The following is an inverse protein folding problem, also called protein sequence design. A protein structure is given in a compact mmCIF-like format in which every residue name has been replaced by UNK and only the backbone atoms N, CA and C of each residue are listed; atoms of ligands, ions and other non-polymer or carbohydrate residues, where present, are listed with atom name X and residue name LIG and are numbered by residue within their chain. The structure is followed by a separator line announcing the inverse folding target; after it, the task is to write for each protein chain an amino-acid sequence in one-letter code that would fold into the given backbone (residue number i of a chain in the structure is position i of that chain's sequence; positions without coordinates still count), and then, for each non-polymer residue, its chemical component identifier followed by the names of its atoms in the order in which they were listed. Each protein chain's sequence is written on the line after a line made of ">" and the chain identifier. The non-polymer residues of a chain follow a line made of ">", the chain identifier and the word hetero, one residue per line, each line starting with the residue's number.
data_IF_600033930031
#
_entry.id   IF_600033930031
#
_cell.length_a   1.000
_cell.length_b   1.000
_cell.length_c   1.000
_cell.angle_alpha   90.00
_cell.angle_beta   90.00
_cell.angle_gamma   90.00
#
_symmetry.space_group_name_H-M   'P 1'
#
loop_
_entity.id
_entity.type
_entity.pdbx_description
1 polymer ?
#
# COMPACT_ATOMS: atom_id res chain seq x y z
N UNK A 1 5.17 32.11 34.69
CA UNK A 1 4.01 31.04 35.23
C UNK A 1 2.97 30.72 34.17
N UNK A 2 3.27 30.26 32.39
CA UNK A 2 2.49 29.91 31.61
C UNK A 2 3.16 28.93 30.58
N UNK A 3 3.98 28.37 31.58
CA UNK A 3 4.69 27.14 30.94
C UNK A 3 4.07 25.64 30.95
N UNK A 4 3.19 25.66 32.14
CA UNK A 4 2.20 24.48 32.96
C UNK A 4 0.96 23.95 32.18
N UNK A 5 0.11 24.74 32.02
CA UNK A 5 -1.12 24.68 31.12
C UNK A 5 -0.40 24.61 29.91
N UNK A 6 0.14 25.03 29.35
CA UNK A 6 0.11 24.27 27.72
C UNK A 6 0.50 22.99 27.74
N UNK A 7 2.04 22.80 28.84
CA UNK A 7 2.31 20.73 28.99
C UNK A 7 1.03 20.36 29.54
N UNK A 8 -0.17 20.99 30.07
CA UNK A 8 -0.98 19.79 30.23
C UNK A 8 -2.13 19.39 29.17
N UNK A 9 -2.09 20.77 28.58
CA UNK A 9 -2.92 20.51 27.39
C UNK A 9 -1.71 19.76 26.15
N UNK A 10 -0.88 19.89 26.33
CA UNK A 10 -0.07 19.19 24.85
C UNK A 10 -0.28 17.49 25.34
N UNK A 11 0.01 17.51 26.59
CA UNK A 11 -0.25 15.54 27.21
C UNK A 11 -1.62 15.33 26.77
N UNK A 12 -2.50 16.21 27.42
CA UNK A 12 -3.94 15.93 27.64
C UNK A 12 -3.92 15.28 25.60
N UNK A 13 -3.83 16.54 24.53
CA UNK A 13 -3.80 15.64 23.17
C UNK A 13 -2.92 14.68 23.17
N UNK A 14 -2.12 14.30 23.24
CA UNK A 14 -1.05 13.18 22.91
C UNK A 14 -1.75 11.89 23.45
N UNK A 15 -2.14 11.71 24.96
CA UNK A 15 -2.92 11.24 25.05
C UNK A 15 -4.19 10.75 24.01
N UNK A 16 -5.19 11.32 23.80
CA UNK A 16 -6.09 11.78 22.95
C UNK A 16 -5.91 10.92 21.90
N UNK A 17 -4.68 11.48 21.39
CA UNK A 17 -3.98 10.94 20.13
C UNK A 17 -3.83 9.38 20.04
N UNK A 18 -2.82 9.13 21.46
CA UNK A 18 -2.77 7.86 21.54
C UNK A 18 -4.10 6.55 21.43
N UNK A 19 -4.96 7.00 22.31
CA UNK A 19 -6.03 6.55 22.08
C UNK A 19 -6.68 6.26 20.72
N UNK A 20 -6.89 7.32 20.32
CA UNK A 20 -7.41 7.44 18.87
C UNK A 20 -6.80 6.19 18.08
N UNK A 21 -5.56 6.34 17.87
CA UNK A 21 -4.36 5.41 17.25
C UNK A 21 -4.76 3.72 17.72
N UNK A 22 -4.89 3.79 19.08
CA UNK A 22 -5.26 2.21 19.46
C UNK A 22 -6.53 2.02 19.44
N UNK A 23 -7.13 2.36 19.00
CA UNK A 23 -8.78 2.48 18.56
C UNK A 23 -8.69 1.51 17.45
N UNK A 24 -8.11 2.53 16.33
CA UNK A 24 -8.07 1.71 15.10
C UNK A 24 -6.71 1.11 14.43
N UNK A 25 -6.04 1.56 15.42
CA UNK A 25 -5.23 0.14 14.95
C UNK A 25 -4.11 -0.36 16.25
N UNK A 26 -5.37 -1.58 17.10
CA UNK A 26 -4.93 -2.39 17.96
C UNK A 26 -3.78 -2.92 18.19
N UNK A 27 -2.91 -3.09 19.54
CA UNK A 27 -2.10 -4.07 19.41
C UNK A 27 -1.63 -4.93 18.93
N UNK A 28 -2.87 -6.33 18.48
CA UNK A 28 -2.98 -6.67 18.00
C UNK A 28 -1.93 -7.18 16.51
N UNK A 29 -2.42 -5.64 15.70
CA UNK A 29 -1.42 -5.64 15.26
C UNK A 29 -0.03 -5.45 15.12
N UNK A 30 0.43 -5.32 16.39
CA UNK A 30 2.13 -5.87 16.80
C UNK A 30 2.75 -7.07 16.29
N UNK A 31 1.28 -7.97 16.96
CA UNK A 31 1.54 -9.36 17.17
C UNK A 31 1.49 -10.18 15.32
N UNK A 32 0.91 -9.48 14.52
CA UNK A 32 0.70 -9.31 13.56
C UNK A 32 2.01 -9.11 12.30
N UNK A 33 2.61 -8.14 13.05
CA UNK A 33 3.93 -7.76 12.12
C UNK A 33 5.26 -9.14 12.97
N UNK A 34 5.16 -9.45 14.22
CA UNK A 34 6.33 -10.44 14.65
C UNK A 34 5.41 -11.31 13.94
N UNK A 35 4.69 -12.05 13.12
CA UNK A 35 4.02 -13.23 12.09
C UNK A 35 4.41 -13.16 11.00
N UNK A 36 4.36 -12.24 10.76
CA UNK A 36 4.35 -11.59 8.97
C UNK A 36 6.59 -10.93 9.20
N UNK A 37 7.26 -11.83 10.34
CA UNK A 37 8.28 -11.38 10.00
C UNK A 37 9.42 -11.57 8.59
N UNK A 38 9.04 -13.39 8.08
CA UNK A 38 9.52 -13.84 7.54
C UNK A 38 9.33 -13.04 6.03
N UNK A 39 8.14 -12.09 5.72
CA UNK A 39 8.41 -10.99 4.95
C UNK A 39 9.19 -9.96 4.62
N UNK A 40 9.60 -9.53 5.78
CA UNK A 40 10.65 -8.58 5.98
C UNK A 40 12.17 -9.34 6.26
N UNK A 41 12.43 -10.37 6.34
CA UNK A 41 13.65 -10.92 6.58
C UNK A 41 13.09 -12.85 5.92
N UNK A 42 13.38 -13.42 4.85
CA UNK A 42 13.01 -14.95 5.03
C UNK A 42 14.18 -15.55 4.84
N UNK A 43 15.29 -15.03 5.22
CA UNK A 43 16.83 -15.78 5.31
C UNK A 43 16.63 -15.87 6.82
N UNK A 44 16.31 -15.29 7.68
CA UNK A 44 16.06 -15.64 9.44
C UNK A 44 16.59 -16.94 9.74
N UNK A 45 17.39 -17.47 10.66
CA UNK A 45 17.73 -18.86 10.97
C UNK A 45 16.79 -19.55 11.66
N UNK A 46 16.00 -18.96 12.39
CA UNK A 46 14.77 -19.27 13.35
C UNK A 46 13.31 -19.06 13.22
N UNK A 47 13.69 -18.78 11.54
CA UNK A 47 11.44 -18.70 10.85
C UNK A 47 10.40 -19.84 11.88
N UNK A 48 9.55 -19.20 12.40
CA UNK A 48 8.54 -19.26 12.60
C UNK A 48 7.61 -19.63 11.83
N UNK A 49 7.16 -20.60 11.88
CA UNK A 49 5.77 -21.14 10.84
C UNK A 49 4.66 -20.22 10.96
N UNK A 50 4.10 -19.64 10.33
CA UNK A 50 2.85 -18.24 10.50
C UNK A 50 1.44 -19.21 10.61
N UNK A 51 1.12 -19.48 11.35
CA UNK A 51 -0.28 -20.37 11.47
C UNK A 51 -1.34 -19.89 10.37
N UNK A 52 -1.56 -19.08 9.87
CA UNK A 52 -1.99 -18.84 8.58
C UNK A 52 -1.62 -19.33 7.00
N UNK A 53 0.06 -20.05 7.38
CA UNK A 53 0.75 -20.42 6.08
C UNK A 53 0.06 -22.24 6.71
N UNK A 54 0.12 -22.99 5.43
CA UNK A 54 0.13 -24.60 5.38
C UNK A 54 1.30 -25.13 5.18
N UNK A 55 1.85 -26.24 5.46
CA UNK A 55 2.84 -26.80 5.61
C UNK A 55 3.72 -27.03 4.06
N UNK A 56 2.66 -26.94 3.13
CA UNK A 56 3.15 -26.65 1.71
C UNK A 56 4.33 -25.69 1.32
N UNK A 57 3.44 -24.44 2.36
CA UNK A 57 3.78 -22.84 1.41
C UNK A 57 4.65 -22.86 2.61
N UNK A 58 5.16 -23.53 3.81
CA UNK A 58 6.23 -23.42 4.54
C UNK A 58 7.55 -24.30 4.10
N UNK A 59 7.61 -25.25 3.59
CA UNK A 59 8.20 -26.03 3.04
C UNK A 59 8.83 -25.18 1.76
N UNK A 60 8.15 -24.28 1.12
CA UNK A 60 8.52 -23.49 0.13
C UNK A 60 9.31 -22.19 0.50
N UNK A 61 8.91 -21.81 1.21
CA UNK A 61 9.65 -20.55 2.55
C UNK A 61 11.24 -21.28 2.64
N UNK A 62 11.28 -22.32 3.38
CA UNK A 62 12.24 -22.84 3.80
C UNK A 62 13.33 -23.33 2.94
N UNK A 63 12.81 -24.09 1.65
CA UNK A 63 13.60 -24.33 0.59
C UNK A 63 14.27 -23.14 -0.14
N UNK A 64 13.45 -21.88 -0.47
CA UNK A 64 13.70 -20.52 -0.86
C UNK A 64 14.50 -20.13 0.31
N UNK A 65 14.46 -19.75 1.58
CA UNK A 65 15.33 -19.31 2.38
C UNK A 65 16.97 -20.30 2.54
N UNK A 66 16.82 -21.45 2.08
CA UNK A 66 18.20 -22.39 2.02
C UNK A 66 18.99 -21.45 0.76
N UNK A 67 18.42 -20.78 -0.32
CA UNK A 67 18.94 -20.64 -1.27
C UNK A 67 20.09 -19.64 -1.66
N UNK A 68 21.12 -19.37 -1.54
CA UNK A 68 22.44 -18.29 -2.06
C UNK A 68 21.89 -17.25 -2.40
N UNK A 69 21.70 -17.84 -3.93
CA UNK A 69 21.78 -17.12 -4.72
C UNK A 69 20.18 -15.91 -4.88
N UNK A 70 18.81 -16.07 -3.86
CA UNK A 70 18.01 -15.60 -3.27
C UNK A 70 18.25 -14.89 -2.17
N UNK A 71 19.07 -14.94 -1.29
CA UNK A 71 19.43 -14.75 -0.14
C UNK A 71 20.55 -12.97 -1.23
N UNK A 72 21.00 -13.35 -1.84
CA UNK A 72 21.82 -12.48 -2.21
C UNK A 72 21.23 -11.62 -2.95
N UNK A 73 19.89 -12.06 -3.90
CA UNK A 73 19.02 -11.22 -4.70
C UNK A 73 18.09 -9.90 -3.75
N UNK A 74 18.09 -10.77 -2.26
CA UNK A 74 17.23 -9.84 -1.42
C UNK A 74 18.14 -8.99 -1.24
N UNK A 75 19.30 -9.12 -0.63
CA UNK A 75 19.98 -7.83 -0.32
C UNK A 75 20.29 -7.06 -1.16
N UNK A 76 20.18 -7.16 -2.39
CA UNK A 76 20.48 -5.88 -3.28
C UNK A 76 18.99 -5.81 -4.17
N UNK A 77 18.09 -5.83 -3.73
CA UNK A 77 16.71 -5.56 -4.64
C UNK A 77 16.09 -4.88 -3.10
N UNK A 78 15.03 -4.06 -3.80
CA UNK A 78 14.06 -3.48 -3.03
C UNK A 78 12.72 -4.67 -2.29
N UNK A 79 12.29 -4.38 -1.23
CA UNK A 79 11.49 -5.82 -0.62
C UNK A 79 10.77 -5.99 -1.41
N UNK A 80 9.63 -5.10 -2.26
CA UNK A 80 8.54 -5.25 -3.33
C UNK A 80 8.86 -5.79 -4.41
N UNK A 81 9.99 -5.87 -5.07
CA UNK A 81 10.66 -5.81 -6.18
C UNK A 81 11.49 -7.28 -6.17
N UNK A 82 11.64 -7.49 -4.62
CA UNK A 82 12.08 -9.27 -4.84
C UNK A 82 10.92 -10.02 -4.62
N UNK A 83 9.47 -9.83 -3.52
CA UNK A 83 8.87 -10.61 -3.51
C UNK A 83 8.15 -10.56 -4.79
N UNK A 84 7.92 -9.60 -5.19
CA UNK A 84 7.34 -9.60 -7.00
C UNK A 84 8.20 -10.44 -7.96
N UNK A 85 9.34 -11.05 -7.95
CA UNK A 85 10.14 -11.61 -8.44
C UNK A 85 9.94 -13.07 -7.89
N UNK A 86 9.90 -13.23 -6.48
CA UNK A 86 9.78 -15.05 -5.95
C UNK A 86 7.79 -15.19 -6.70
N UNK A 87 7.26 -14.46 -7.01
CA UNK A 87 5.88 -14.74 -7.65
C UNK A 87 6.68 -15.70 -8.56
N UNK A 88 7.31 -15.32 -9.38
CA UNK A 88 7.13 -16.36 -10.73
C UNK A 88 7.61 -17.66 -10.35
N UNK A 89 8.56 -17.55 -9.38
CA UNK A 89 8.84 -19.42 -9.21
C UNK A 89 8.22 -20.22 -7.88
N UNK A 90 7.70 -19.46 -6.97
CA UNK A 90 6.91 -19.26 -6.01
C UNK A 90 5.46 -18.63 -6.01
N UNK A 91 5.15 -18.87 -7.05
CA UNK A 91 3.77 -18.05 -6.84
C UNK A 91 2.74 -17.97 -5.79
N UNK A 92 2.69 -19.02 -4.58
CA UNK A 92 1.58 -18.66 -3.46
C UNK A 92 2.26 -17.60 -2.71
N UNK A 93 3.54 -18.42 -2.20
CA UNK A 93 4.36 -17.51 -1.38
C UNK A 93 4.49 -15.98 -1.70
N UNK A 94 4.80 -15.89 -2.69
CA UNK A 94 5.11 -14.52 -3.60
C UNK A 94 3.82 -13.71 -3.10
N UNK A 95 2.75 -13.51 -3.63
CA UNK A 95 1.11 -13.63 -3.43
C UNK A 95 1.46 -13.53 -1.95
N UNK A 96 1.18 -14.31 -1.30
CA UNK A 96 0.83 -14.19 0.10
C UNK A 96 2.10 -12.51 0.77
N UNK A 97 3.41 -12.25 0.40
CA UNK A 97 3.97 -11.77 0.66
C UNK A 97 3.37 -10.31 0.27
N UNK A 98 3.16 -10.05 -1.10
CA UNK A 98 2.80 -9.04 -1.51
C UNK A 98 1.21 -8.89 -1.41
N UNK A 99 0.46 -9.28 -0.94
CA UNK A 99 -1.11 -9.02 -0.32
C UNK A 99 -0.49 -8.37 0.89
N UNK A 100 0.23 -8.81 1.74
CA UNK A 100 0.63 -8.07 3.56
C UNK A 100 1.29 -6.84 3.08
N UNK A 101 2.19 -6.49 2.00
CA UNK A 101 2.89 -5.64 2.04
C UNK A 101 2.14 -4.23 0.89
N UNK A 102 0.68 -4.94 -0.01
CA UNK A 102 0.35 -3.35 -0.73
C UNK A 102 -1.15 -3.54 0.05
N UNK A 103 -1.62 -4.14 1.19
CA UNK A 103 -2.98 -4.07 1.71
C UNK A 103 -3.00 -2.45 2.33
N UNK A 104 -1.61 -2.23 2.58
CA UNK A 104 -2.08 -0.43 3.09
C UNK A 104 -2.17 0.58 1.73
N UNK A 105 -1.38 0.27 0.60
CA UNK A 105 -1.39 1.15 -0.56
C UNK A 105 -2.89 1.34 -1.02
N UNK A 106 -3.11 -0.02 -1.07
CA UNK A 106 -4.42 -0.31 -2.09
C UNK A 106 -5.36 0.39 -1.50
N UNK A 107 -5.68 0.49 -0.10
CA UNK A 107 -6.76 0.99 0.80
C UNK A 107 -6.49 2.31 0.58
N UNK A 108 -5.83 3.30 0.60
CA UNK A 108 -5.18 4.14 0.52
C UNK A 108 -5.79 4.75 -0.30
N UNK A 109 -5.04 4.38 -1.64
CA UNK A 109 -5.64 4.64 -2.93
C UNK A 109 -6.86 4.50 -3.56
N UNK A 110 -7.34 3.55 -2.79
CA UNK A 110 -8.83 3.58 -3.39
C UNK A 110 -9.91 4.45 -2.19
N UNK A 111 -9.40 4.79 -1.36
CA UNK A 111 -10.26 5.98 -0.31
C UNK A 111 -9.68 7.53 -0.78
N UNK A 112 -8.63 7.47 -1.52
CA UNK A 112 -8.41 8.66 -1.84
C UNK A 112 -8.81 8.64 -3.49
N UNK A 113 -8.83 7.69 -4.08
CA UNK A 113 -9.92 7.80 -5.10
C UNK A 113 -11.11 8.48 -4.97
N UNK A 114 -11.74 7.56 -4.33
CA UNK A 114 -13.48 7.65 -3.61
C UNK A 114 -13.94 9.19 -3.17
N UNK A 115 -12.42 9.49 -2.69
CA UNK A 115 -12.54 11.29 -2.16
C UNK A 115 -12.76 12.66 -3.07
N UNK A 116 -11.45 11.99 -4.13
CA UNK A 116 -11.53 13.01 -5.48
C UNK A 116 -12.05 12.62 -6.08
N UNK A 117 -13.30 11.49 -6.29
CA UNK A 117 -14.55 11.71 -7.21
C UNK A 117 -15.13 11.77 -6.60
N UNK A 118 -15.85 11.97 -5.44
CA UNK A 118 -16.72 12.56 -4.50
C UNK A 118 -16.97 14.19 -4.73
N UNK A 119 -15.31 14.61 -4.55
CA UNK A 119 -15.16 16.19 -4.97
C UNK A 119 -15.76 16.51 -6.35
N UNK A 120 -15.06 15.79 -7.36
CA UNK A 120 -15.58 15.66 -8.74
C UNK A 120 -17.36 15.91 -9.23
N UNK A 121 -17.54 14.87 -8.80
CA UNK A 121 -18.77 14.68 -8.93
C UNK A 121 -19.89 15.80 -8.14
N UNK A 122 -19.55 16.15 -7.21
CA UNK A 122 -20.46 17.91 -6.51
C UNK A 122 -19.86 18.91 -7.72
N UNK A 123 -18.65 18.95 -8.05
CA UNK A 123 -18.32 20.36 -8.78
C UNK A 123 -19.08 20.03 -10.03
N UNK A 124 -19.27 18.94 -11.01
CA UNK A 124 -19.52 18.55 -12.35
C UNK A 124 -20.86 17.78 -12.29
N UNK A 125 -21.54 17.61 -11.55
CA UNK A 125 -22.55 16.51 -11.44
C UNK A 125 -23.48 16.15 -12.84
N UNK A 126 -23.78 16.90 -13.85
CA UNK A 126 -24.17 16.86 -15.05
C UNK A 126 -22.84 16.46 -16.30
N UNK A 127 -22.14 16.65 -15.62
CA UNK A 127 -20.60 16.82 -17.36
C UNK A 127 -19.95 15.92 -17.10
N UNK A 128 -19.47 14.94 -16.43
CA UNK A 128 -18.69 14.10 -15.44
C UNK A 128 -18.53 12.37 -16.46
N UNK A 129 -17.03 12.17 -16.71
CA UNK A 129 -17.32 11.04 -17.39
C UNK A 129 -16.14 10.36 -16.10
N UNK A 130 -17.29 9.38 -15.62
CA UNK A 130 -16.62 9.15 -14.24
C UNK A 130 -15.04 8.61 -14.80
N UNK A 131 -14.83 7.34 -15.38
CA UNK A 131 -13.65 6.98 -15.50
C UNK A 131 -12.48 7.21 -16.43
N UNK A 132 -12.84 8.38 -17.24
CA UNK A 132 -11.51 9.23 -17.62
C UNK A 132 -11.17 10.14 -16.74
N UNK A 133 -12.27 10.76 -16.00
CA UNK A 133 -11.67 11.73 -15.42
C UNK A 133 -11.21 11.16 -13.81
N UNK A 134 -11.42 10.19 -13.53
CA UNK A 134 -10.64 9.55 -12.11
C UNK A 134 -9.31 9.40 -12.54
N UNK A 135 -9.15 7.92 -14.00
CA UNK A 135 -8.02 8.29 -14.48
C UNK A 135 -7.01 9.43 -14.36
N UNK A 136 -7.54 10.43 -14.80
CA UNK A 136 -6.55 11.32 -14.97
C UNK A 136 -5.86 12.00 -13.69
N UNK A 137 -6.94 12.21 -12.78
CA UNK A 137 -6.89 12.54 -11.25
C UNK A 137 -5.94 11.55 -10.08
N UNK A 138 -5.76 10.30 -10.52
CA UNK A 138 -5.43 9.02 -9.93
C UNK A 138 -4.09 9.11 -10.27
N UNK A 139 -3.60 9.75 -11.70
CA UNK A 139 -2.59 9.25 -12.37
C UNK A 139 -1.41 10.13 -11.79
N UNK A 140 -0.28 9.84 -11.51
CA UNK A 140 0.99 10.54 -11.33
C UNK A 140 1.98 10.70 -12.80
N UNK A 141 1.22 10.30 -13.47
CA UNK A 141 1.83 11.16 -15.04
C UNK A 141 1.21 12.23 -15.49
N UNK A 142 2.25 13.17 -15.37
CA UNK A 142 1.96 14.93 -15.50
C UNK A 142 1.16 15.01 -17.23
N UNK A 143 0.05 15.36 -17.02
CA UNK A 143 -0.58 15.55 -18.35
C UNK A 143 0.33 17.03 -18.86
N UNK A 144 0.07 15.68 -20.31
CA UNK A 144 0.72 16.96 -21.44
C UNK A 144 -0.25 17.63 -22.15
N UNK A 145 -0.84 18.79 -21.42
CA UNK A 145 -1.75 20.18 -22.27
C UNK A 145 -1.80 20.14 -23.79
N UNK A 146 -1.14 20.27 -23.98
CA UNK A 146 -0.58 20.55 -25.58
C UNK A 146 -0.66 19.32 -26.58
N UNK A 147 -0.02 18.48 -25.91
CA UNK A 147 -0.29 16.94 -26.99
C UNK A 147 -1.95 16.76 -26.77
N UNK A 148 -2.59 16.76 -25.84
CA UNK A 148 -4.19 16.97 -26.00
C UNK A 148 -4.52 17.89 -27.09
N UNK A 149 -4.30 18.88 -26.75
CA UNK A 149 -4.69 20.23 -27.75
C UNK A 149 -5.02 19.82 -29.06
N UNK A 150 -3.74 19.16 -29.39
CA UNK A 150 -3.78 18.63 -30.66
C UNK A 150 -4.35 17.76 -31.20
N UNK A 151 -4.97 17.38 -30.29
CA UNK A 151 -5.17 15.59 -30.87
C UNK A 151 -6.95 15.23 -30.70
N UNK A 152 -7.38 16.73 -29.97
CA UNK A 152 -8.84 17.54 -30.11
C UNK A 152 -9.53 17.67 -31.10
N UNK A 153 -10.40 16.68 -31.89
CA UNK A 153 -11.19 16.89 -33.24
C UNK A 153 -12.21 17.55 -32.97
N UNK A 154 -12.19 18.73 -33.66
CA UNK A 154 -12.95 19.97 -33.54
C UNK A 154 -14.56 19.04 -34.00
N UNK A 155 -15.29 19.10 -33.36
CA UNK A 155 -16.72 18.67 -33.75
C UNK A 155 -17.32 19.72 -34.11
N UNK A 156 -17.55 19.77 -35.34
CA UNK A 156 -17.95 21.34 -36.25
C UNK A 156 -19.59 21.74 -35.60
N UNK A 157 -19.32 22.61 -35.15
CA UNK A 157 -19.88 23.62 -34.66
C UNK A 157 -21.28 23.77 -36.12
N UNK A 158 -22.50 23.24 -35.95
CA UNK A 158 -24.17 23.14 -36.78
C UNK A 158 -24.02 24.63 -36.54
N UNK A 159 -24.21 25.30 -37.58
CA UNK A 159 -24.51 26.62 -38.21
C UNK A 159 -26.01 26.90 -37.59
#
# INVERSE_FOLDING_TARGET
>A
MLQDDVFVELVQYLTSMRASFEKYFPEEQNTKTELNSWIHNPFLPNLQKPESMSNEIYESLLEMSSDTSMESLFKTTPLNDFWCRIRDEYPILGRMALNILLSFPTTYLCETGFSTYAVTKTKYRNKLDAEPDMRLQMSSIKLDINQLMKNKKLFHTSH
#
